data_IF_923225232066
#
_entry.id   IF_923225232066
#
_cell.length_a   1.000
_cell.length_b   1.000
_cell.length_c   1.000
_cell.angle_alpha   90.00
_cell.angle_beta   90.00
_cell.angle_gamma   90.00
#
_symmetry.space_group_name_H-M   'P 1'
#
loop_
_entity.id
_entity.type
_entity.pdbx_description
1 polymer ?
#
# COMPACT_ATOMS: atom_id res chain seq x y z
N UNK A 1 -76.76 -27.23 -16.31
CA UNK A 1 -75.17 -27.56 -16.92
C UNK A 1 -74.61 -26.50 -16.12
N UNK A 2 -73.96 -26.89 -15.22
CA UNK A 2 -73.49 -26.05 -14.18
C UNK A 2 -71.73 -26.05 -14.73
N UNK A 3 -70.84 -24.96 -15.22
CA UNK A 3 -69.54 -24.86 -15.02
C UNK A 3 -68.99 -24.21 -13.65
N UNK A 4 -67.67 -24.95 -13.42
CA UNK A 4 -66.95 -24.65 -12.29
C UNK A 4 -65.89 -23.51 -12.71
N UNK A 5 -66.01 -22.52 -12.00
CA UNK A 5 -64.98 -21.59 -12.02
C UNK A 5 -63.35 -22.04 -11.25
N UNK A 6 -62.86 -22.18 -12.08
CA UNK A 6 -61.12 -22.34 -12.09
C UNK A 6 -60.56 -21.02 -11.44
N UNK A 7 -60.40 -20.74 -10.07
CA UNK A 7 -59.41 -19.38 -9.75
C UNK A 7 -57.77 -20.23 -9.51
N UNK A 8 -57.26 -19.53 -10.32
CA UNK A 8 -55.98 -19.53 -10.65
C UNK A 8 -55.38 -18.59 -9.63
N UNK A 9 -54.51 -18.94 -8.21
CA UNK A 9 -54.08 -18.54 -7.50
C UNK A 9 -52.64 -18.47 -7.91
N UNK A 10 -52.45 -17.43 -8.92
CA UNK A 10 -50.31 -16.93 -9.32
C UNK A 10 -49.93 -16.50 -7.59
N UNK A 11 -49.23 -17.60 -7.55
CA UNK A 11 -47.97 -17.17 -6.28
C UNK A 11 -46.66 -16.06 -6.83
N UNK A 12 -46.92 -14.80 -6.62
CA UNK A 12 -46.20 -13.82 -7.07
C UNK A 12 -44.52 -13.95 -5.62
N UNK A 13 -43.77 -14.29 -6.20
CA UNK A 13 -42.80 -15.02 -5.49
C UNK A 13 -41.95 -13.10 -6.15
N UNK A 14 -42.34 -12.51 -4.99
CA UNK A 14 -40.98 -11.03 -5.15
C UNK A 14 -39.84 -11.20 -4.31
N UNK A 15 -38.69 -11.81 -5.36
CA UNK A 15 -37.56 -11.74 -4.44
C UNK A 15 -37.20 -11.17 -4.26
N UNK A 16 -36.64 -10.75 -2.72
CA UNK A 16 -35.81 -9.54 -1.92
C UNK A 16 -34.64 -9.20 -2.46
N UNK A 17 -34.13 -9.01 -3.42
CA UNK A 17 -32.16 -9.17 -3.93
C UNK A 17 -32.02 -8.28 -2.56
N UNK A 18 -31.48 -8.51 -1.94
CA UNK A 18 -30.86 -7.64 -0.40
C UNK A 18 -29.50 -7.46 -0.74
N UNK A 19 -29.41 -6.30 -1.62
CA UNK A 19 -28.26 -6.25 -2.21
C UNK A 19 -27.17 -5.63 -1.00
N UNK A 20 -26.55 -6.84 -0.48
CA UNK A 20 -25.37 -6.76 0.28
C UNK A 20 -24.03 -5.60 -0.37
N UNK A 21 -24.01 -5.01 0.47
CA UNK A 21 -22.64 -3.83 -0.18
C UNK A 21 -21.63 -4.94 0.59
N UNK A 22 -20.81 -5.20 -0.19
CA UNK A 22 -19.52 -6.53 -0.60
C UNK A 22 -18.77 -5.37 -0.03
N UNK A 23 -18.86 -5.51 1.48
CA UNK A 23 -17.68 -5.08 2.43
C UNK A 23 -16.47 -6.51 2.06
N UNK A 24 -15.03 -5.72 1.58
CA UNK A 24 -13.92 -6.66 1.27
C UNK A 24 -13.73 -7.28 2.19
N UNK A 25 -13.05 -8.48 2.56
CA UNK A 25 -12.62 -9.21 3.87
C UNK A 25 -12.14 -8.28 4.58
N UNK A 26 -12.33 -8.50 6.09
CA UNK A 26 -11.74 -8.12 7.00
C UNK A 26 -9.49 -8.06 7.05
N UNK A 27 -9.52 -7.06 7.52
CA UNK A 27 -7.71 -7.04 7.24
C UNK A 27 -7.39 -8.56 8.21
N UNK A 28 -5.97 -9.18 8.24
CA UNK A 28 -5.48 -10.11 9.22
C UNK A 28 -3.98 -9.22 9.48
N UNK A 29 -4.58 -9.40 11.04
CA UNK A 29 -3.40 -8.60 11.74
C UNK A 29 -2.08 -9.33 11.88
N UNK A 30 -0.66 -8.88 11.46
CA UNK A 30 0.10 -9.41 11.69
C UNK A 30 1.18 -9.00 12.51
N UNK A 31 0.82 -7.68 12.62
CA UNK A 31 1.45 -7.00 14.30
C UNK A 31 0.94 -5.37 14.56
N UNK A 32 0.45 -5.12 15.66
CA UNK A 32 -0.04 -3.91 16.32
C UNK A 32 0.09 -3.74 17.51
N UNK A 33 1.33 -2.67 17.32
CA UNK A 33 1.79 -1.88 18.26
C UNK A 33 1.27 -0.56 18.35
N UNK A 34 2.07 0.25 19.40
CA UNK A 34 1.83 1.85 19.42
C UNK A 34 2.59 2.61 18.25
N UNK A 35 3.25 2.63 17.88
CA UNK A 35 4.06 3.45 16.64
C UNK A 35 4.02 2.65 15.13
N UNK A 36 3.84 1.55 15.55
CA UNK A 36 3.90 0.75 14.07
C UNK A 36 2.70 -0.80 14.02
N UNK A 37 2.01 -0.73 12.87
CA UNK A 37 1.30 -2.00 12.96
C UNK A 37 1.07 -2.07 11.11
N UNK A 38 1.17 -3.48 10.87
CA UNK A 38 1.49 -4.72 9.68
C UNK A 38 0.27 -5.38 9.67
N UNK A 39 -0.39 -5.22 8.31
CA UNK A 39 -1.83 -6.27 8.11
C UNK A 39 -1.40 -6.60 6.75
N UNK A 40 -2.31 -7.76 6.78
CA UNK A 40 -2.64 -7.85 5.04
C UNK A 40 -4.29 -7.91 4.89
N UNK A 41 -4.09 -6.58 3.94
CA UNK A 41 -5.46 -6.36 3.21
C UNK A 41 -5.71 -6.99 2.07
N UNK A 42 -7.26 -7.26 1.36
CA UNK A 42 -7.45 -7.68 0.20
C UNK A 42 -7.28 -6.51 -1.02
N UNK A 43 -6.33 -6.95 -1.72
CA UNK A 43 -6.21 -6.08 -2.88
C UNK A 43 -7.24 -6.66 -4.15
N UNK A 44 -8.41 -6.00 -4.17
CA UNK A 44 -9.04 -5.53 -5.29
C UNK A 44 -8.70 -5.82 -6.74
N UNK A 45 -7.29 -4.91 -6.58
CA UNK A 45 -6.49 -4.91 -8.18
C UNK A 45 -5.50 -5.77 -8.15
N UNK A 46 -5.12 -6.99 -7.39
CA UNK A 46 -4.61 -8.03 -7.50
C UNK A 46 -4.70 -8.73 -8.97
N UNK A 47 -5.98 -8.31 -9.40
CA UNK A 47 -6.30 -8.87 -11.13
C UNK A 47 -5.81 -10.59 -10.67
N UNK A 48 -4.96 -10.74 -11.55
CA UNK A 48 -4.58 -12.29 -11.85
C UNK A 48 -3.76 -12.90 -10.64
N UNK A 49 -3.50 -12.16 -9.28
CA UNK A 49 -2.97 -12.48 -8.47
C UNK A 49 -1.00 -11.97 -8.24
N UNK A 50 -1.06 -11.73 -7.08
CA UNK A 50 0.30 -11.55 -6.30
C UNK A 50 0.84 -12.84 -6.25
N UNK A 51 2.30 -12.82 -6.37
CA UNK A 51 3.01 -13.92 -6.52
C UNK A 51 3.58 -14.23 -5.01
N UNK A 52 2.34 -14.59 -4.02
CA UNK A 52 2.45 -14.98 -2.59
C UNK A 52 1.63 -16.18 -2.21
N UNK A 53 2.41 -17.07 -1.68
CA UNK A 53 3.16 -16.79 -0.16
C UNK A 53 4.99 -16.53 -0.78
N UNK A 54 5.56 -15.85 -0.61
CA UNK A 54 6.93 -15.68 -0.77
C UNK A 54 8.28 -15.42 0.73
N UNK A 55 9.35 -16.34 0.52
CA UNK A 55 10.22 -16.05 1.37
C UNK A 55 10.87 -14.69 1.19
N UNK A 56 10.56 -13.54 2.24
CA UNK A 56 11.35 -12.41 2.21
C UNK A 56 12.47 -12.70 3.54
N UNK A 57 13.43 -12.87 3.51
CA UNK A 57 14.14 -12.54 5.40
C UNK A 57 13.89 -11.18 6.03
N UNK A 58 14.05 -11.34 7.22
CA UNK A 58 13.98 -9.95 7.72
C UNK A 58 14.97 -8.96 7.73
N UNK A 59 16.37 -9.36 7.21
CA UNK A 59 17.63 -8.77 6.81
C UNK A 59 17.22 -8.80 5.24
N UNK A 60 16.87 -9.21 4.64
CA UNK A 60 16.83 -8.57 3.38
C UNK A 60 15.32 -7.93 2.99
N UNK A 61 14.05 -8.23 4.25
CA UNK A 61 13.55 -6.90 4.00
C UNK A 61 13.91 -5.39 4.50
N UNK A 62 14.88 -5.84 5.62
CA UNK A 62 15.42 -4.32 6.21
C UNK A 62 16.42 -3.74 5.31
N UNK A 63 17.11 -4.61 3.96
CA UNK A 63 18.13 -4.32 3.00
C UNK A 63 16.89 -3.29 2.51
N UNK A 64 15.69 -3.72 1.94
CA UNK A 64 14.93 -2.99 1.11
C UNK A 64 14.61 -1.82 1.29
N UNK A 65 13.82 -1.70 2.84
CA UNK A 65 13.59 -0.55 3.38
C UNK A 65 14.62 0.30 3.56
N UNK A 66 15.57 0.03 3.86
CA UNK A 66 16.78 1.03 3.72
C UNK A 66 16.92 1.56 2.44
N UNK A 67 16.91 1.30 1.68
CA UNK A 67 17.21 1.74 0.08
C UNK A 67 16.55 2.75 -0.26
N UNK A 68 15.00 2.78 0.33
CA UNK A 68 13.85 3.42 0.14
C UNK A 68 14.14 5.14 0.06
N UNK A 69 14.19 5.78 -0.98
CA UNK A 69 14.30 7.21 -0.52
C UNK A 69 13.25 8.24 -0.89
N UNK A 70 13.00 9.10 -0.43
CA UNK A 70 11.90 10.36 -0.68
C UNK A 70 12.99 11.24 -1.17
N UNK A 71 12.01 12.19 -1.88
CA UNK A 71 12.64 13.93 -2.44
C UNK A 71 11.39 14.63 -2.41
N UNK A 72 11.46 15.71 -1.55
CA UNK A 72 10.52 16.69 -1.26
C UNK A 72 9.77 17.13 -2.98
N UNK A 73 8.89 16.65 -2.83
CA UNK A 73 8.17 17.98 -4.26
C UNK A 73 8.14 19.25 -4.22
N UNK A 74 8.49 20.37 -4.35
CA UNK A 74 8.15 21.88 -4.19
C UNK A 74 8.04 22.16 -5.36
N UNK A 75 7.00 23.21 -6.01
CA UNK A 75 6.28 23.17 -6.80
C UNK A 75 6.21 24.91 -6.44
N UNK A 76 7.77 25.57 -7.08
CA UNK A 76 7.44 26.88 -7.22
C UNK A 76 7.03 27.47 -8.61
N UNK A 77 6.28 28.25 -8.38
CA UNK A 77 5.65 29.12 -9.52
C UNK A 77 5.60 28.26 -10.95
N UNK A 78 4.64 26.83 -10.58
CA UNK A 78 4.76 26.01 -11.45
C UNK A 78 5.50 25.16 -12.09
N UNK A 79 6.92 25.29 -11.67
CA UNK A 79 8.03 25.06 -12.43
C UNK A 79 8.57 23.27 -11.28
N UNK A 80 8.89 22.57 -11.48
CA UNK A 80 8.95 21.24 -10.37
C UNK A 80 10.60 21.06 -9.99
N UNK A 81 10.80 21.73 -9.45
CA UNK A 81 12.82 21.62 -9.30
C UNK A 81 12.80 20.13 -8.45
N UNK A 82 13.40 19.45 -8.91
CA UNK A 82 13.89 18.08 -8.28
C UNK A 82 15.36 17.88 -8.69
N UNK A 83 16.03 18.64 -6.89
CA UNK A 83 16.96 19.13 -6.79
C UNK A 83 18.07 17.26 -6.35
N UNK A 84 18.85 16.79 -7.17
CA UNK A 84 19.34 15.43 -7.00
C UNK A 84 20.11 15.53 -5.29
N UNK A 85 20.23 16.91 -5.03
CA UNK A 85 21.16 16.26 -3.74
C UNK A 85 20.15 16.50 -2.46
N UNK A 86 18.78 16.56 -2.37
CA UNK A 86 17.79 16.48 -1.17
C UNK A 86 17.10 15.46 -1.22
N UNK A 87 17.13 13.80 -1.56
CA UNK A 87 17.11 12.93 -1.56
C UNK A 87 17.00 12.25 0.16
N UNK A 88 16.17 11.85 0.98
CA UNK A 88 16.13 11.35 2.27
C UNK A 88 15.88 9.81 2.58
N UNK A 89 16.22 9.27 3.54
CA UNK A 89 15.35 7.67 3.90
C UNK A 89 14.48 7.88 4.31
N UNK A 90 13.47 6.97 3.36
CA UNK A 90 12.04 6.80 3.47
C UNK A 90 11.73 6.79 5.05
N UNK A 91 12.19 5.24 5.73
CA UNK A 91 12.39 4.77 7.07
C UNK A 91 14.13 5.13 7.68
N UNK A 92 13.82 5.62 8.86
CA UNK A 92 15.08 5.87 10.08
C UNK A 92 14.74 4.26 10.45
N UNK A 93 16.13 3.89 10.97
CA UNK A 93 16.96 2.71 11.39
C UNK A 93 16.15 2.36 12.39
N UNK A 94 14.95 2.79 13.19
CA UNK A 94 14.58 2.35 14.33
C UNK A 94 13.01 1.65 13.58
N UNK A 95 12.99 2.15 12.54
CA UNK A 95 11.62 2.02 12.08
C UNK A 95 11.41 0.93 10.95
N UNK A 96 12.53 0.80 10.55
CA UNK A 96 13.29 -0.56 9.35
C UNK A 96 13.58 -1.86 10.77
N UNK A 97 13.94 -1.46 11.64
CA UNK A 97 13.92 -3.15 12.62
C UNK A 97 12.59 -2.83 13.19
N UNK A 98 11.52 -2.40 13.43
CA UNK A 98 10.34 -2.36 13.41
C UNK A 98 9.21 -3.06 12.81
N UNK A 99 9.32 -2.60 11.80
CA UNK A 99 8.68 -2.99 10.33
C UNK A 99 9.38 -4.12 9.76
N UNK A 100 10.64 -4.87 9.69
CA UNK A 100 11.08 -5.68 8.81
C UNK A 100 10.72 -7.15 9.36
N UNK A 101 10.94 -7.16 10.35
CA UNK A 101 10.59 -9.00 10.65
C UNK A 101 9.04 -9.26 10.41
N UNK A 102 8.42 -8.01 10.74
CA UNK A 102 6.86 -8.15 10.78
C UNK A 102 6.05 -8.30 8.83
N UNK A 103 6.90 -7.82 8.19
CA UNK A 103 6.30 -7.79 7.13
C UNK A 103 7.04 -9.13 6.32
N UNK A 104 8.43 -9.58 6.87
CA UNK A 104 8.55 -10.58 5.89
C UNK A 104 7.49 -11.87 6.96
N UNK A 105 7.27 -11.74 7.83
CA UNK A 105 6.39 -12.38 8.29
C UNK A 105 4.94 -12.37 7.80
N UNK A 106 4.85 -11.50 7.21
CA UNK A 106 3.45 -10.54 6.18
C UNK A 106 3.30 -11.58 4.55
N UNK A 107 4.53 -11.76 4.27
CA UNK A 107 4.25 -12.49 3.00
C UNK A 107 4.66 -13.83 3.30
N UNK A 108 5.13 -14.21 3.89
CA UNK A 108 5.04 -14.97 3.96
C UNK A 108 3.58 -16.27 4.30
N UNK A 109 2.32 -15.41 4.89
CA UNK A 109 1.37 -15.39 5.59
C UNK A 109 0.08 -15.15 4.35
N UNK A 110 0.70 -14.24 3.43
CA UNK A 110 -0.15 -13.64 2.14
C UNK A 110 -0.57 -14.25 1.61
N UNK A 111 -2.33 -14.12 0.63
CA UNK A 111 -2.14 -15.09 -0.03
C UNK A 111 -2.18 -14.23 -1.45
N UNK A 112 -2.40 -14.93 -2.88
CA UNK A 112 -1.98 -14.10 -3.62
C UNK A 112 -3.24 -12.93 -4.08
N UNK A 113 -4.60 -12.46 -3.29
CA UNK A 113 -4.59 -11.72 -3.23
C UNK A 113 -4.70 -10.94 -2.04
N UNK A 114 -3.64 -11.07 -1.45
CA UNK A 114 -3.36 -9.62 -0.01
C UNK A 114 -1.99 -8.81 -0.68
N UNK A 115 -2.17 -7.30 -0.42
CA UNK A 115 -0.93 -6.68 0.07
C UNK A 115 -0.71 -6.54 1.11
N UNK A 116 0.78 -6.53 1.80
CA UNK A 116 1.01 -6.32 3.14
C UNK A 116 1.16 -4.91 2.97
N UNK A 117 0.12 -4.23 3.99
CA UNK A 117 0.38 -2.72 4.50
C UNK A 117 1.04 -2.72 6.01
N UNK A 118 1.54 -1.14 5.87
CA UNK A 118 2.23 -1.02 7.18
C UNK A 118 1.78 0.50 7.33
N UNK A 119 1.67 1.01 8.89
CA UNK A 119 1.29 2.12 8.99
C UNK A 119 2.34 2.47 10.36
N UNK A 120 3.19 3.49 10.32
CA UNK A 120 4.53 3.94 11.47
C UNK A 120 3.60 5.62 11.78
N UNK A 121 3.77 5.89 12.93
CA UNK A 121 3.78 7.52 13.56
C UNK A 121 4.67 7.49 14.10
N UNK A 122 5.17 8.49 14.07
CA UNK A 122 6.57 9.29 14.75
C UNK A 122 5.97 11.11 15.49
N UNK A 123 6.31 10.69 16.86
CA UNK A 123 6.57 12.42 17.72
C UNK A 123 7.50 13.09 16.44
N UNK A 124 6.87 14.22 16.39
CA UNK A 124 7.68 15.75 16.14
C UNK A 124 7.78 16.71 17.29
N UNK A 125 8.53 17.43 17.41
CA UNK A 125 8.19 18.16 18.65
C UNK A 125 7.68 19.33 17.97
N UNK A 126 7.78 19.59 16.57
CA UNK A 126 7.04 20.61 16.03
C UNK A 126 5.76 20.55 15.40
N UNK A 127 5.54 19.67 14.86
CA UNK A 127 4.58 19.20 13.62
C UNK A 127 3.81 17.81 14.65
N UNK A 128 3.58 17.69 15.92
CA UNK A 128 2.98 16.53 16.37
C UNK A 128 2.81 15.19 15.69
N UNK A 129 2.11 14.77 15.84
CA UNK A 129 1.96 12.80 15.19
C UNK A 129 2.56 13.14 13.22
N UNK A 130 3.48 12.60 12.97
CA UNK A 130 3.31 12.23 11.80
C UNK A 130 3.39 10.75 11.05
N UNK A 131 2.78 10.65 10.02
CA UNK A 131 2.32 9.35 9.51
C UNK A 131 3.24 8.55 8.59
N UNK A 132 3.47 8.08 8.65
CA UNK A 132 4.29 7.47 7.39
C UNK A 132 3.37 5.51 6.93
N UNK A 133 2.92 5.65 5.39
CA UNK A 133 2.01 4.78 5.48
C UNK A 133 2.14 3.79 4.17
N UNK A 134 2.04 2.78 3.81
CA UNK A 134 1.78 2.67 2.39
C UNK A 134 1.46 0.85 2.31
N UNK A 135 1.95 0.07 1.07
CA UNK A 135 2.08 -1.38 0.83
C UNK A 135 2.72 -2.26 0.46
N UNK A 136 3.09 -3.16 0.36
CA UNK A 136 3.90 -3.53 -0.43
C UNK A 136 3.58 -5.65 -0.92
N UNK A 137 3.71 -5.91 -2.17
CA UNK A 137 3.67 -7.07 -2.37
C UNK A 137 4.38 -7.71 -3.78
N UNK A 138 4.42 -9.08 -3.89
CA UNK A 138 5.40 -9.31 -5.22
C UNK A 138 4.90 -9.62 -6.30
N UNK A 139 5.12 -9.70 -7.59
CA UNK A 139 4.67 -9.85 -8.65
C UNK A 139 5.59 -10.38 -9.40
N UNK A 140 5.41 -11.69 -10.06
CA UNK A 140 6.89 -12.74 -10.57
C UNK A 140 7.77 -12.32 -9.67
N UNK A 141 9.51 -11.61 -9.98
CA UNK A 141 10.28 -11.89 -9.18
C UNK A 141 10.52 -10.54 -8.58
N UNK A 142 9.39 -9.45 -8.56
CA UNK A 142 9.88 -7.81 -7.97
C UNK A 142 9.12 -7.62 -7.21
N UNK A 143 9.53 -6.99 -6.09
CA UNK A 143 8.74 -6.40 -4.80
C UNK A 143 8.71 -5.14 -5.62
N UNK A 144 7.36 -4.90 -5.25
CA UNK A 144 6.52 -3.44 -5.42
C UNK A 144 6.24 -2.74 -4.06
N UNK A 145 6.72 -1.49 -4.03
CA UNK A 145 6.60 -0.96 -2.82
C UNK A 145 5.53 0.35 -3.37
N UNK A 146 4.39 0.36 -2.62
CA UNK A 146 3.22 1.64 -2.86
C UNK A 146 3.63 2.62 -1.27
N UNK A 147 3.93 3.82 -1.54
CA UNK A 147 4.36 4.96 -0.82
C UNK A 147 3.39 5.88 -0.57
N UNK A 148 2.01 5.50 0.12
CA UNK A 148 0.76 6.72 0.05
C UNK A 148 1.23 7.64 1.14
N UNK A 149 1.92 8.03 2.04
CA UNK A 149 2.26 8.67 2.95
C UNK A 149 4.03 8.48 3.83
N UNK A 150 4.46 9.83 3.39
CA UNK A 150 5.92 9.35 4.50
C UNK A 150 5.97 10.88 5.32
N UNK A 151 6.11 10.95 6.83
CA UNK A 151 6.41 11.96 7.89
C UNK A 151 5.08 12.76 7.51
N UNK A 152 3.74 12.52 6.52
CA UNK A 152 2.83 13.75 6.08
C UNK A 152 1.71 13.67 7.86
N UNK A 153 2.18 15.04 8.06
CA UNK A 153 1.05 15.17 9.27
C UNK A 153 -0.43 15.53 8.81
N UNK A 154 -1.45 14.41 10.36
CA UNK A 154 -3.04 14.61 9.59
C UNK A 154 -3.18 15.65 9.50
N UNK A 155 -2.82 16.95 10.06
CA UNK A 155 -3.06 18.65 9.79
C UNK A 155 -3.18 19.00 8.47
N UNK A 156 -2.84 17.75 7.31
CA UNK A 156 -2.93 18.38 6.28
C UNK A 156 -3.66 17.96 5.52
N UNK A 157 -4.39 17.32 6.21
CA UNK A 157 -5.97 16.97 5.44
C UNK A 157 -6.70 18.03 4.37
N UNK A 158 -6.45 17.71 3.26
CA UNK A 158 -7.20 18.63 2.00
C UNK A 158 -8.53 18.58 2.01
N UNK A 159 -8.93 17.13 2.72
CA UNK A 159 -10.59 16.67 2.13
C UNK A 159 -11.75 17.32 3.31
N UNK A 160 -12.50 17.65 3.08
CA UNK A 160 -13.79 18.29 3.96
C UNK A 160 -14.58 17.11 4.59
N UNK A 161 -14.17 15.91 3.95
CA UNK A 161 -15.16 14.32 4.31
C UNK A 161 -14.16 13.74 5.46
N UNK A 162 -12.74 13.93 5.18
CA UNK A 162 -12.22 12.37 5.89
C UNK A 162 -11.81 12.37 7.09
N UNK A 163 -12.76 13.46 7.79
CA UNK A 163 -12.53 13.08 9.46
C UNK A 163 -13.19 12.05 10.16
N UNK A 164 -13.93 11.57 9.23
CA UNK A 164 -14.29 9.88 10.24
C UNK A 164 -13.82 8.61 9.55
N UNK A 165 -12.25 9.16 8.59
CA UNK A 165 -11.68 7.69 8.16
C UNK A 165 -10.44 7.90 9.04
N UNK A 166 -10.72 6.88 9.71
CA UNK A 166 -9.11 6.38 10.66
C UNK A 166 -8.24 5.88 9.58
N UNK A 167 -6.82 6.87 9.09
CA UNK A 167 -5.98 6.54 8.41
C UNK A 167 -5.15 5.09 8.41
N UNK A 168 -5.42 5.07 9.23
CA UNK A 168 -4.87 3.23 10.33
C UNK A 168 -5.64 2.03 9.78
N UNK A 169 -6.90 2.33 9.20
CA UNK A 169 -7.61 1.14 8.92
C UNK A 169 -7.46 1.28 7.06
N UNK A 170 -6.58 2.57 6.88
CA UNK A 170 -6.69 2.49 5.22
C UNK A 170 -5.48 3.47 4.90
N UNK A 171 -4.19 2.38 4.79
CA UNK A 171 -3.19 2.87 4.98
C UNK A 171 -2.30 3.05 3.80
N UNK A 172 -2.99 2.83 2.55
CA UNK A 172 -2.85 2.84 1.80
C UNK A 172 -3.52 4.22 1.14
N UNK A 173 -4.57 5.27 1.77
CA UNK A 173 -4.98 6.48 1.31
C UNK A 173 -4.13 7.77 1.55
N UNK A 174 -3.67 8.16 0.41
CA UNK A 174 -2.81 9.44 0.40
C UNK A 174 -3.59 10.61 1.79
N UNK A 175 -2.94 11.03 2.67
CA UNK A 175 -3.30 12.25 3.10
C UNK A 175 -3.22 13.74 2.12
N UNK A 176 -2.11 13.60 1.67
CA UNK A 176 -2.01 14.89 0.89
C UNK A 176 -1.02 14.33 -0.82
N UNK A 177 -1.90 15.07 -1.53
CA UNK A 177 -1.52 15.28 -2.90
C UNK A 177 -0.04 15.60 -3.10
N UNK A 178 0.99 14.87 -3.55
CA UNK A 178 2.10 15.73 -4.58
C UNK A 178 3.12 15.87 -3.53
N UNK A 179 3.21 15.30 -2.45
CA UNK A 179 4.27 15.94 -1.51
C UNK A 179 5.66 15.31 -1.61
N UNK A 180 6.10 14.44 -2.06
CA UNK A 180 7.32 13.87 -2.57
C UNK A 180 7.29 12.58 -3.96
N UNK A 181 8.51 12.43 -4.34
CA UNK A 181 9.05 11.21 -5.21
C UNK A 181 9.94 10.54 -4.54
N UNK A 182 9.38 9.09 -4.79
CA UNK A 182 9.84 7.64 -4.52
C UNK A 182 10.94 7.28 -5.33
N UNK A 183 12.30 7.02 -4.60
CA UNK A 183 13.68 6.42 -5.44
C UNK A 183 14.03 5.34 -4.27
N UNK A 184 15.19 4.73 -4.95
CA UNK A 184 15.36 3.97 -4.30
C UNK A 184 17.33 3.62 -4.39
N UNK A 185 17.74 3.09 -3.56
CA UNK A 185 19.30 3.40 -3.41
C UNK A 185 19.90 1.77 -3.16
N UNK A 186 20.51 0.84 -3.51
CA UNK A 186 21.46 1.35 -4.52
C UNK A 186 20.46 1.31 -6.38
N UNK A 187 20.95 2.21 -7.00
CA UNK A 187 19.95 1.96 -8.62
C UNK A 187 20.05 0.89 -9.33
N UNK A 188 20.99 -0.15 -9.18
CA UNK A 188 21.22 -1.09 -9.97
C UNK A 188 19.94 -2.69 -9.64
N UNK A 189 19.17 -2.11 -8.11
CA UNK A 189 17.96 -2.88 -7.61
C UNK A 189 16.73 -2.31 -7.73
N UNK A 190 16.63 -1.10 -8.57
CA UNK A 190 15.24 0.04 -8.69
C UNK A 190 15.08 -0.67 -10.52
N UNK A 191 14.41 -0.81 -10.65
CA UNK A 191 13.12 -1.18 -11.69
C UNK A 191 12.46 0.13 -12.15
N UNK A 192 13.13 0.83 -13.20
CA UNK A 192 12.22 2.20 -13.50
C UNK A 192 10.43 1.56 -13.57
N UNK A 193 9.51 2.44 -13.63
CA UNK A 193 8.35 1.85 -13.68
C UNK A 193 7.86 1.31 -14.98
N UNK A 194 8.49 2.54 -16.20
CA UNK A 194 8.36 2.32 -17.58
C UNK A 194 8.67 0.90 -18.21
N UNK A 195 10.04 0.10 -18.07
CA UNK A 195 10.21 -0.75 -17.82
C UNK A 195 9.58 -2.15 -16.92
N UNK A 196 8.93 -1.74 -15.86
CA UNK A 196 8.30 -2.67 -14.64
C UNK A 196 6.87 -3.09 -15.64
N UNK A 197 6.29 -1.97 -16.23
CA UNK A 197 4.93 -2.39 -17.13
C UNK A 197 4.86 -3.32 -18.33
N UNK A 198 6.34 -3.35 -18.36
CA UNK A 198 6.76 -4.20 -19.82
C UNK A 198 7.17 -5.31 -19.33
N UNK A 199 7.32 -5.43 -18.36
CA UNK A 199 8.17 -6.75 -17.75
C UNK A 199 6.65 -7.97 -17.37
N UNK A 200 5.83 -6.60 -16.43
CA UNK A 200 4.72 -7.55 -15.88
C UNK A 200 3.22 -7.11 -16.12
N UNK A 201 3.11 -6.67 -17.30
CA UNK A 201 1.72 -6.05 -18.26
C UNK A 201 0.74 -5.43 -16.83
N UNK A 202 1.96 -4.95 -15.80
CA UNK A 202 1.00 -4.29 -15.03
C UNK A 202 0.87 -2.82 -14.90
N UNK A 203 -0.70 -2.63 -15.35
CA UNK A 203 -1.16 -0.94 -16.01
C UNK A 203 -1.39 -0.34 -14.89
N UNK A 204 -0.73 0.19 -14.14
CA UNK A 204 -0.29 1.28 -13.54
C UNK A 204 -1.65 1.60 -12.54
N UNK A 205 -2.29 0.56 -12.12
CA UNK A 205 -3.27 0.94 -11.05
C UNK A 205 -3.41 1.30 -9.50
N UNK A 206 -1.94 1.54 -9.34
CA UNK A 206 -1.63 1.96 -8.12
C UNK A 206 -1.14 3.05 -7.78
N UNK A 207 -1.79 4.12 -7.63
CA UNK A 207 -1.46 5.58 -7.31
C UNK A 207 -0.82 6.21 -8.30
N UNK A 208 -0.20 7.02 -7.81
CA UNK A 208 0.68 8.59 -8.32
C UNK A 208 2.10 6.98 -8.76
N UNK A 209 2.55 7.52 -9.93
CA UNK A 209 3.45 6.61 -10.56
C UNK A 209 5.01 6.92 -9.63
N UNK A 210 5.12 8.47 -8.86
CA UNK A 210 6.36 8.84 -8.38
C UNK A 210 6.41 8.06 -7.18
N UNK A 211 5.22 7.70 -6.97
CA UNK A 211 5.07 6.66 -5.24
C UNK A 211 5.45 5.13 -5.23
N UNK A 212 5.45 4.97 -6.83
CA UNK A 212 5.55 3.41 -6.60
C UNK A 212 6.81 3.28 -7.00
N UNK A 213 7.38 2.29 -6.58
CA UNK A 213 8.88 1.43 -6.51
C UNK A 213 8.80 0.00 -6.89
N UNK A 214 9.52 -0.77 -7.77
CA UNK A 214 9.63 -1.81 -8.04
C UNK A 214 10.93 -1.88 -8.09
N UNK A 215 11.57 -3.21 -7.40
CA UNK A 215 12.63 -3.43 -6.78
C UNK A 215 12.98 -4.91 -7.10
N UNK A 216 14.19 -5.49 -7.68
CA UNK A 216 14.72 -6.89 -7.86
C UNK A 216 15.28 -7.06 -6.71
N UNK A 217 14.24 -7.55 -6.08
CA UNK A 217 15.25 -7.88 -4.02
C UNK A 217 16.11 -8.62 -3.87
N UNK A 218 16.36 -9.55 -4.79
CA UNK A 218 17.53 -10.93 -5.31
C UNK A 218 18.90 -10.17 -5.14
N UNK A 219 18.68 -8.72 -5.96
CA UNK A 219 19.88 -7.87 -6.11
C UNK A 219 20.20 -7.53 -4.82
N UNK A 220 19.78 -7.38 -3.77
CA UNK A 220 20.26 -6.92 -2.36
C UNK A 220 20.98 -7.72 -1.72
N UNK A 221 22.22 -7.33 -1.82
CA UNK A 221 23.18 -8.21 -0.45
C UNK A 221 22.52 -8.05 0.92
N UNK A 222 22.76 -8.87 1.57
CA UNK A 222 22.39 -8.48 3.05
C UNK A 222 23.68 -7.86 3.69
N UNK A 223 23.74 -6.81 4.00
CA UNK A 223 25.04 -6.35 4.92
C UNK A 223 25.47 -4.85 4.28
N UNK A 224 25.13 -4.27 3.00
CA UNK A 224 25.40 -3.62 2.46
C UNK A 224 24.74 -2.08 2.97
#
# INVERSE_FOLDING_TARGET
MRWPVTICFGCILTGLWIGGCATGPAPIVIHEGRQESVWLHFDPKAGAGHSHPVSITSEQMAAVLKGVRVKSRDVIGGFELLSDKDSAQAFSTREILALAPHLSQAFKKASPQDIATFYLTTQDSGQGALITSGGLFVRNEHLYIVLANVRTSPSSIQYENTYELDIKDQPLLPIARFKFVAGFSPREAWIPNDQARKLDGYGGSYMDEAKLLVIDFKRLQPGQ
#
